data_IF_741907585945
#
_entry.id   IF_741907585945
#
_cell.length_a   1.000
_cell.length_b   1.000
_cell.length_c   1.000
_cell.angle_alpha   90.00
_cell.angle_beta   90.00
_cell.angle_gamma   90.00
#
_symmetry.space_group_name_H-M   'P 1'
#
loop_
_entity.id
_entity.type
_entity.pdbx_description
1 polymer ?
#
# COMPACT_ATOMS: atom_id res chain seq x y z
N UNK A 1 21.47 22.79 5.98
CA UNK A 1 21.25 21.53 6.65
C UNK A 1 20.63 21.23 7.16
N UNK A 2 19.78 21.33 8.44
CA UNK A 2 18.95 21.63 8.94
C UNK A 2 17.18 21.58 8.84
N UNK A 3 17.25 22.63 7.81
CA UNK A 3 15.85 22.97 7.63
C UNK A 3 15.43 21.74 6.27
N UNK A 4 16.49 20.66 5.36
CA UNK A 4 16.39 20.00 4.18
C UNK A 4 16.17 18.64 5.26
N UNK A 5 16.57 18.22 6.71
CA UNK A 5 16.16 17.07 7.40
C UNK A 5 14.69 17.30 8.03
N UNK A 6 14.06 18.57 8.34
CA UNK A 6 12.52 18.75 8.64
C UNK A 6 11.18 18.42 7.79
N UNK A 7 12.11 18.71 6.35
CA UNK A 7 11.03 18.47 5.45
C UNK A 7 11.00 16.86 4.73
N UNK A 8 12.34 16.28 5.20
CA UNK A 8 12.13 14.88 4.62
C UNK A 8 12.00 13.59 5.57
N UNK A 9 11.63 14.55 7.07
CA UNK A 9 11.04 13.81 8.13
C UNK A 9 9.12 13.83 8.08
N UNK A 10 8.92 14.91 7.80
CA UNK A 10 7.51 15.06 7.19
C UNK A 10 6.61 13.79 6.07
N UNK A 11 7.65 14.01 5.12
CA UNK A 11 7.40 13.11 3.64
C UNK A 11 7.82 11.84 4.67
N UNK A 12 7.80 11.17 5.59
CA UNK A 12 7.95 9.43 6.03
C UNK A 12 7.30 9.29 7.12
N UNK A 13 5.83 10.20 7.09
CA UNK A 13 5.49 10.26 7.87
C UNK A 13 4.26 9.15 7.68
N UNK A 14 3.46 7.72 8.32
CA UNK A 14 2.73 6.89 7.97
C UNK A 14 1.60 7.43 6.63
N UNK A 15 0.81 8.89 7.73
CA UNK A 15 -0.07 9.22 6.70
C UNK A 15 0.58 10.21 5.65
N UNK A 16 1.89 10.24 5.33
CA UNK A 16 2.54 10.98 4.04
C UNK A 16 2.38 9.97 3.15
N UNK A 17 3.42 8.68 3.47
CA UNK A 17 3.26 7.47 2.78
C UNK A 17 2.36 6.81 2.38
N UNK A 18 1.15 6.74 3.20
CA UNK A 18 -0.38 6.42 2.69
C UNK A 18 -1.10 7.18 2.05
N UNK A 19 -0.75 8.74 1.81
CA UNK A 19 -1.22 9.55 0.55
C UNK A 19 -0.42 9.12 -0.66
N UNK A 20 0.42 9.60 -0.75
CA UNK A 20 1.70 8.71 -1.59
C UNK A 20 1.27 7.46 -2.13
N UNK A 21 1.30 6.72 -1.41
CA UNK A 21 0.42 4.93 -2.27
C UNK A 21 -0.70 5.18 -2.59
N UNK A 22 -1.51 5.81 -2.35
CA UNK A 22 -3.49 5.90 -2.51
C UNK A 22 -3.05 7.05 -3.79
N UNK A 23 -2.51 7.88 -4.09
CA UNK A 23 -2.26 8.74 -5.04
C UNK A 23 -1.65 7.84 -6.60
N UNK A 24 -0.96 6.99 -5.60
CA UNK A 24 -0.62 6.00 -7.43
C UNK A 24 -1.52 4.47 -7.53
N UNK A 25 -2.06 4.06 -6.83
CA UNK A 25 -2.99 3.25 -6.85
C UNK A 25 -4.76 3.86 -7.21
N UNK A 26 -4.59 5.33 -7.69
CA UNK A 26 -5.21 6.08 -8.36
C UNK A 26 -5.28 6.02 -9.22
N UNK A 27 -4.13 4.99 -9.81
CA UNK A 27 -3.90 5.94 -11.57
C UNK A 27 -3.90 4.60 -12.27
N UNK A 28 -3.72 3.79 -11.72
CA UNK A 28 -4.35 2.44 -13.21
C UNK A 28 -5.73 2.39 -13.40
N UNK A 29 -5.71 2.19 -14.87
CA UNK A 29 -6.74 2.27 -15.21
C UNK A 29 -7.59 0.89 -15.14
N UNK A 30 -8.95 1.55 -14.71
CA UNK A 30 -9.90 0.41 -14.52
C UNK A 30 -10.43 -0.53 -15.75
N UNK A 31 -10.27 -1.06 -16.15
CA UNK A 31 -10.38 -2.18 -17.07
C UNK A 31 -11.81 -3.00 -16.94
N UNK A 32 -12.84 -2.42 -15.76
CA UNK A 32 -14.02 -3.26 -16.11
C UNK A 32 -15.22 -2.15 -16.35
N UNK A 33 -15.90 -2.97 -17.16
CA UNK A 33 -16.98 -2.17 -17.74
C UNK A 33 -18.12 -2.02 -16.97
N UNK A 34 -19.17 -1.33 -17.13
CA UNK A 34 -20.55 -0.61 -16.44
C UNK A 34 -19.88 0.08 -15.01
N UNK A 35 -21.22 0.43 -14.62
CA UNK A 35 -21.10 0.97 -13.06
C UNK A 35 -20.09 0.56 -11.96
N UNK A 36 -19.17 1.28 -11.78
CA UNK A 36 -18.16 0.64 -10.91
C UNK A 36 -18.63 1.06 -9.21
N UNK A 37 -19.00 0.26 -8.66
CA UNK A 37 -19.25 0.17 -7.04
C UNK A 37 -18.44 0.76 -6.38
N UNK A 38 -17.37 0.09 -6.14
CA UNK A 38 -15.96 -0.10 -5.40
C UNK A 38 -14.91 0.56 -6.17
N UNK A 39 -14.18 1.69 -6.25
CA UNK A 39 -13.06 1.82 -6.92
C UNK A 39 -11.75 1.08 -7.19
N UNK A 40 -11.44 1.06 -8.05
CA UNK A 40 -9.79 -0.03 -7.96
C UNK A 40 -9.03 0.62 -7.39
N UNK A 41 -8.78 1.76 -6.79
CA UNK A 41 -8.08 2.81 -5.65
C UNK A 41 -8.67 2.16 -4.20
N UNK A 42 -9.54 1.77 -4.21
CA UNK A 42 -10.25 1.71 -2.65
C UNK A 42 -9.70 0.43 -2.24
N UNK A 43 -9.58 -0.72 -3.50
CA UNK A 43 -9.54 -2.37 -3.19
C UNK A 43 -8.10 -2.23 -3.44
N UNK A 44 -7.23 -1.50 -4.27
CA UNK A 44 -5.85 -1.60 -3.73
C UNK A 44 -5.13 -1.18 -2.58
N UNK A 45 -5.52 0.25 -2.30
CA UNK A 45 -5.73 0.14 -0.67
C UNK A 45 -6.27 -0.17 0.42
N UNK A 46 -7.06 -1.46 0.33
CA UNK A 46 -8.02 -2.37 1.05
C UNK A 46 -6.71 -3.65 0.80
N UNK A 47 -6.75 -3.84 -0.22
CA UNK A 47 -5.51 -5.26 -0.22
C UNK A 47 -3.64 -4.56 0.81
N UNK A 48 -3.56 -3.66 0.10
CA UNK A 48 -2.21 -3.19 1.10
C UNK A 48 -2.49 -2.60 2.56
N UNK A 49 -3.60 -2.84 3.11
CA UNK A 49 -4.20 -2.49 4.71
C UNK A 49 -4.07 -3.99 4.87
N UNK A 50 -4.80 -4.75 4.23
CA UNK A 50 -4.50 -6.29 4.54
C UNK A 50 -3.24 -7.16 4.90
N UNK A 51 -2.55 -6.78 4.23
CA UNK A 51 -1.12 -7.10 4.48
C UNK A 51 -0.54 -5.90 5.81
N UNK A 52 -0.30 -4.67 5.65
CA UNK A 52 0.31 -3.67 6.72
C UNK A 52 -0.34 -4.24 7.83
N UNK A 53 -1.86 -5.03 7.95
CA UNK A 53 -2.28 -5.01 9.39
C UNK A 53 -2.10 -6.65 9.55
N UNK A 54 -1.32 -7.47 8.55
CA UNK A 54 -1.01 -8.88 9.12
C UNK A 54 -2.29 -9.52 9.26
N UNK A 55 -3.24 -9.30 8.36
CA UNK A 55 -4.47 -10.39 8.26
C UNK A 55 -3.90 -11.71 7.79
N UNK A 56 -4.46 -12.75 8.18
CA UNK A 56 -3.69 -13.76 7.50
C UNK A 56 -4.57 -14.32 6.15
N UNK A 57 -5.36 -14.13 6.25
CA UNK A 57 -6.27 -14.68 5.31
C UNK A 57 -7.38 -13.07 4.66
N UNK A 58 -7.67 -13.55 2.99
CA UNK A 58 -8.77 -12.81 2.52
C UNK A 58 -10.06 -12.61 3.59
N UNK A 59 -10.50 -14.00 4.30
CA UNK A 59 -11.88 -14.15 4.98
C UNK A 59 -11.29 -13.35 6.33
N UNK A 60 -10.30 -13.46 7.32
CA UNK A 60 -9.92 -12.89 8.00
C UNK A 60 -10.09 -11.38 7.55
N UNK A 61 -9.47 -10.46 7.01
CA UNK A 61 -9.52 -9.15 6.33
C UNK A 61 -11.08 -9.16 6.11
N UNK A 62 -11.92 -10.08 5.34
CA UNK A 62 -13.45 -9.57 5.48
C UNK A 62 -14.58 -9.64 6.90
N UNK A 63 -13.58 -9.77 7.78
CA UNK A 63 -14.37 -10.27 9.22
C UNK A 63 -13.61 -8.86 9.49
N UNK A 64 -12.75 -8.34 9.84
CA UNK A 64 -12.04 -7.16 9.91
C UNK A 64 -13.29 -5.81 9.59
N UNK A 65 -13.15 -5.89 8.25
CA UNK A 65 -13.85 -5.08 7.87
C UNK A 65 -15.28 -4.36 8.30
N UNK A 66 -16.08 -5.28 8.66
CA UNK A 66 -17.40 -5.52 9.49
C UNK A 66 -17.06 -4.61 10.89
N UNK A 67 -16.14 -4.67 11.57
CA UNK A 67 -15.89 -3.93 12.52
C UNK A 67 -16.76 -2.60 12.42
N UNK A 68 -16.85 -1.82 13.12
CA UNK A 68 -17.93 -0.66 13.02
C UNK A 68 -17.02 0.76 13.33
N UNK A 69 -15.66 0.20 13.05
CA UNK A 69 -14.17 1.53 13.24
C UNK A 69 -14.17 2.09 12.20
N UNK A 70 -13.46 3.12 11.85
CA UNK A 70 -13.57 4.25 10.97
C UNK A 70 -12.53 4.13 10.12
N UNK A 71 -11.42 3.03 10.79
CA UNK A 71 -9.87 3.19 10.63
C UNK A 71 -9.51 2.80 9.12
N UNK A 72 -10.32 2.29 8.37
CA UNK A 72 -10.49 1.92 7.04
C UNK A 72 -10.02 3.53 6.43
N UNK A 73 -11.34 4.47 6.60
CA UNK A 73 -11.00 5.45 6.07
C UNK A 73 -10.19 6.84 6.72
N UNK A 74 -9.84 6.99 7.76
CA UNK A 74 -9.14 7.71 8.45
C UNK A 74 -7.87 7.34 8.39
N UNK A 75 -7.60 6.14 8.21
CA UNK A 75 -5.92 5.69 7.71
C UNK A 75 -5.17 5.37 6.89
N UNK A 76 -6.17 4.58 6.16
CA UNK A 76 -5.93 4.06 4.69
C UNK A 76 -6.58 4.91 3.44
N UNK A 77 -7.65 5.77 4.07
CA UNK A 77 -8.09 6.88 2.78
C UNK A 77 -8.86 5.99 2.40
N UNK A 78 -9.74 4.81 2.68
CA UNK A 78 -10.62 3.86 1.97
C UNK A 78 -11.85 3.76 2.01
N UNK A 79 -12.56 4.19 1.20
CA UNK A 79 -14.12 4.86 1.27
C UNK A 79 -15.02 3.50 1.47
N UNK A 80 -14.79 2.60 0.15
CA UNK A 80 -15.40 1.31 0.07
C UNK A 80 -14.50 0.36 0.31
N UNK A 81 -14.53 -0.74 1.54
CA UNK A 81 -13.98 -1.90 1.45
C UNK A 81 -14.68 -3.30 1.04
N UNK A 82 -13.98 -3.57 -0.28
CA UNK A 82 -14.78 -4.90 -1.09
C UNK A 82 -15.12 -6.66 0.12
N UNK A 83 -15.39 -7.04 0.16
CA UNK A 83 -15.77 -8.43 0.39
C UNK A 83 -14.23 -9.13 -0.26
N UNK A 84 -14.31 -10.15 0.57
CA UNK A 84 -12.93 -11.44 -0.17
C UNK A 84 -13.48 -11.09 -1.90
N UNK A 85 -14.78 -12.13 -2.32
CA UNK A 85 -14.83 -12.46 -3.34
C UNK A 85 -14.75 -10.71 -4.13
N UNK A 86 -15.21 -10.03 -4.15
CA UNK A 86 -15.01 -8.63 -4.51
C UNK A 86 -13.67 -8.22 -5.00
N UNK A 87 -12.94 -8.65 -3.80
CA UNK A 87 -11.70 -8.25 -4.31
C UNK A 87 -10.67 -9.11 -5.49
N UNK A 88 -10.61 -10.27 -5.11
CA UNK A 88 -10.41 -10.89 -5.93
C UNK A 88 -10.83 -10.75 -7.48
N UNK A 89 -12.16 -9.94 -7.25
CA UNK A 89 -12.95 -10.29 -8.91
C UNK A 89 -12.21 -9.06 -9.16
N UNK A 90 -12.11 -7.71 -8.70
CA UNK A 90 -11.37 -6.53 -8.72
C UNK A 90 -9.84 -6.70 -8.94
N UNK A 91 -9.04 -7.16 -8.32
CA UNK A 91 -7.81 -7.65 -8.69
C UNK A 91 -7.07 -8.47 -9.85
N UNK A 92 -7.92 -9.73 -9.94
CA UNK A 92 -7.49 -10.28 -10.65
C UNK A 92 -7.30 -10.10 -11.85
N UNK A 93 -7.62 -8.87 -12.61
CA UNK A 93 -7.67 -8.56 -14.16
C UNK A 93 -6.20 -7.55 -13.74
N UNK A 94 -5.75 -6.94 -12.91
CA UNK A 94 -4.88 -5.32 -12.48
C UNK A 94 -3.55 -6.40 -12.99
N UNK A 95 -2.68 -5.65 -14.10
CA UNK A 95 -1.63 -6.33 -14.09
C UNK A 95 -0.58 -5.59 -12.84
N UNK A 96 0.40 -6.52 -12.39
CA UNK A 96 1.50 -6.06 -11.51
C UNK A 96 2.27 -5.26 -11.95
N UNK A 97 2.55 -5.16 -13.16
CA UNK A 97 3.42 -4.13 -13.71
C UNK A 97 2.99 -2.89 -13.51
N UNK A 98 1.92 -2.31 -13.21
CA UNK A 98 0.97 -1.08 -12.76
C UNK A 98 0.92 -0.73 -11.61
N UNK A 99 1.21 -1.57 -10.45
CA UNK A 99 1.21 -1.11 -9.20
C UNK A 99 3.07 -1.29 -8.70
N UNK A 100 4.03 -1.10 -9.58
CA UNK A 100 5.32 -1.11 -9.54
C UNK A 100 5.98 0.27 -8.75
N UNK A 101 5.29 1.05 -9.99
CA UNK A 101 5.50 2.85 -9.25
C UNK A 101 5.16 3.12 -8.28
N UNK A 102 4.00 2.80 -7.91
CA UNK A 102 3.92 3.27 -6.49
C UNK A 102 4.71 2.96 -5.45
N UNK A 103 5.04 1.52 -5.33
CA UNK A 103 6.05 0.77 -4.46
C UNK A 103 7.48 1.56 -4.77
N UNK A 104 7.49 2.51 -5.29
CA UNK A 104 9.02 2.68 -6.31
C UNK A 104 9.30 4.41 -5.44
N UNK A 105 8.24 4.60 -5.75
CA UNK A 105 7.59 6.35 -5.05
C UNK A 105 7.73 6.03 -3.48
N UNK A 106 7.42 4.83 -2.70
CA UNK A 106 7.54 5.02 -1.51
C UNK A 106 8.99 4.67 -1.14
N UNK A 107 9.54 4.28 -1.85
CA UNK A 107 10.97 4.04 -1.56
C UNK A 107 12.05 4.76 -1.59
N UNK A 108 11.85 6.07 -2.71
CA UNK A 108 12.52 7.22 -2.68
C UNK A 108 12.28 8.39 -1.47
N UNK A 109 11.70 8.65 -1.18
CA UNK A 109 11.36 9.34 0.42
C UNK A 109 11.89 8.32 1.37
N UNK A 110 11.98 6.74 1.34
CA UNK A 110 12.53 6.04 2.27
C UNK A 110 14.26 6.33 2.52
N UNK A 111 15.01 5.88 1.22
CA UNK A 111 15.57 6.23 0.59
C UNK A 111 16.84 7.45 1.11
N UNK A 112 16.04 9.20 0.42
CA UNK A 112 16.50 9.98 0.89
C UNK A 112 16.16 10.10 2.19
N UNK A 113 15.67 10.05 3.36
CA UNK A 113 15.43 9.87 4.53
C UNK A 113 16.49 9.43 5.69
N UNK A 114 16.99 8.88 4.66
CA UNK A 114 18.23 7.73 5.17
C UNK A 114 17.54 6.48 6.22
N UNK A 115 16.16 6.39 6.20
CA UNK A 115 15.28 5.23 7.02
C UNK A 115 16.07 3.87 6.47
N UNK A 116 16.39 3.91 5.28
CA UNK A 116 17.32 2.26 5.00
C UNK A 116 18.80 2.39 5.65
N UNK A 117 19.19 3.34 6.51
CA UNK A 117 20.51 3.15 6.97
C UNK A 117 20.60 2.02 8.05
N UNK A 118 19.63 2.35 8.54
CA UNK A 118 19.42 0.96 9.59
C UNK A 118 19.13 -0.34 9.72
N UNK A 119 18.95 -0.69 8.09
CA UNK A 119 18.82 -2.06 7.37
C UNK A 119 20.64 -2.38 6.81
N UNK A 120 21.24 -1.58 7.15
CA UNK A 120 22.53 -1.78 6.51
C UNK A 120 23.36 -3.23 7.59
N UNK A 121 23.71 -4.29 6.67
CA UNK A 121 24.31 -5.10 7.19
C UNK A 121 25.59 -5.48 6.65
N UNK A 122 26.97 -5.67 7.25
CA UNK A 122 27.90 -5.86 6.81
C UNK A 122 28.76 -4.80 5.56
N UNK A 123 29.30 -3.96 5.82
CA UNK A 123 30.19 -2.96 5.40
C UNK A 123 29.26 -2.43 4.02
N UNK A 124 28.08 -1.74 4.54
CA UNK A 124 27.47 -1.26 3.75
C UNK A 124 26.55 -1.95 2.61
N UNK A 125 26.24 -2.86 3.21
CA UNK A 125 24.98 -3.88 2.21
C UNK A 125 23.87 -4.52 3.08
N UNK A 126 23.25 -4.83 1.89
CA UNK A 126 21.54 -4.66 2.70
C UNK A 126 21.45 -6.47 2.69
N UNK A 127 20.97 -7.14 3.39
CA UNK A 127 20.06 -8.26 3.20
C UNK A 127 19.18 -8.51 2.47
N UNK A 128 19.47 -8.99 1.46
CA UNK A 128 18.07 -9.62 0.80
C UNK A 128 17.91 -11.23 1.08
N UNK A 129 16.39 -10.78 1.51
CA UNK A 129 16.14 -12.65 1.42
C UNK A 129 15.10 -12.78 0.37
N UNK A 130 15.45 -13.88 0.02
CA UNK A 130 14.44 -14.59 -1.55
C UNK A 130 13.89 -15.46 -1.61
N UNK A 131 12.62 -15.52 -1.23
CA UNK A 131 11.88 -16.63 -1.03
C UNK A 131 11.31 -17.39 -2.42
N UNK A 132 11.67 -18.84 -2.71
CA UNK A 132 11.23 -19.46 -3.60
C UNK A 132 10.26 -20.54 -3.89
N UNK A 133 8.72 -19.97 -4.21
CA UNK A 133 7.79 -20.55 -4.25
C UNK A 133 8.06 -21.97 -5.60
N UNK A 134 7.79 -22.95 -5.43
CA UNK A 134 8.11 -24.09 -6.30
C UNK A 134 7.14 -24.45 -6.96
#
# INVERSE_FOLDING_TARGET
MALLLGNARKDLSADALFRLLRSRFDSPPDLRSGEVEIPLGDTLMSAFAMFSLKDPSLLAFDHRRRDPNDNFRTIYGINRVPSDSQMRAILDPVDPADLRPGFRDLFRPLQRGKVLERFIYLDDHYLLSLDGTT
#
